data_IF_597021453076
#
_entry.id   IF_597021453076
#
_cell.length_a   1.000
_cell.length_b   1.000
_cell.length_c   1.000
_cell.angle_alpha   90.00
_cell.angle_beta   90.00
_cell.angle_gamma   90.00
#
_symmetry.space_group_name_H-M   'P 1'
#
loop_
_entity.id
_entity.type
_entity.pdbx_description
1 polymer ?
#
# COMPACT_ATOMS: atom_id res chain seq x y z
N UNK A 1 20.38 -37.02 -41.94
CA UNK A 1 19.92 -35.80 -41.94
C UNK A 1 18.63 -35.34 -41.96
N UNK A 2 17.78 -36.21 -42.09
CA UNK A 2 16.33 -35.22 -41.87
C UNK A 2 16.23 -35.74 -40.64
N UNK A 3 16.37 -36.21 -39.42
CA UNK A 3 16.44 -36.12 -38.27
C UNK A 3 17.21 -35.57 -37.34
N UNK A 4 18.21 -34.92 -37.79
CA UNK A 4 18.88 -33.70 -37.12
C UNK A 4 18.79 -32.19 -37.41
N UNK A 5 17.41 -32.45 -38.37
CA UNK A 5 17.24 -31.01 -38.48
C UNK A 5 15.35 -30.85 -37.43
N UNK A 6 15.18 -31.84 -37.20
CA UNK A 6 13.82 -32.32 -36.42
C UNK A 6 14.00 -32.15 -34.59
N UNK A 7 15.54 -32.48 -34.67
CA UNK A 7 16.13 -32.13 -33.11
C UNK A 7 16.51 -30.76 -32.88
N UNK A 8 17.20 -30.54 -33.89
CA UNK A 8 17.37 -28.95 -33.72
C UNK A 8 16.13 -27.88 -33.93
N UNK A 9 15.09 -27.78 -34.16
CA UNK A 9 13.63 -26.82 -34.39
C UNK A 9 13.09 -27.33 -32.83
N UNK A 10 12.98 -28.28 -32.15
CA UNK A 10 12.16 -28.76 -31.10
C UNK A 10 13.37 -28.22 -30.17
N UNK A 11 14.71 -27.63 -30.17
CA UNK A 11 15.27 -26.50 -29.01
C UNK A 11 14.91 -25.26 -28.94
N UNK A 12 14.58 -24.60 -30.09
CA UNK A 12 14.48 -23.48 -30.49
C UNK A 12 12.98 -22.90 -29.75
N UNK A 13 12.05 -23.82 -29.58
CA UNK A 13 11.01 -23.59 -28.80
C UNK A 13 10.82 -23.51 -27.27
N UNK A 14 11.85 -23.63 -26.82
CA UNK A 14 12.11 -23.63 -24.91
C UNK A 14 12.38 -22.34 -25.33
N UNK A 15 12.91 -21.33 -25.64
CA UNK A 15 13.43 -20.24 -25.09
C UNK A 15 12.34 -19.15 -24.83
N UNK A 16 11.22 -19.33 -24.92
CA UNK A 16 10.41 -18.12 -24.66
C UNK A 16 9.13 -18.62 -23.51
N UNK A 17 9.97 -19.06 -22.31
CA UNK A 17 9.34 -19.18 -21.52
C UNK A 17 9.77 -18.09 -20.58
N UNK A 18 9.74 -16.60 -20.58
CA UNK A 18 10.31 -15.55 -19.81
C UNK A 18 8.98 -15.62 -19.02
N UNK A 19 9.15 -16.42 -17.89
CA UNK A 19 8.44 -16.18 -16.49
C UNK A 19 7.98 -15.25 -16.01
N UNK A 20 6.88 -14.99 -16.24
CA UNK A 20 6.24 -13.26 -15.27
C UNK A 20 6.87 -13.61 -14.30
N UNK A 21 7.54 -12.64 -13.34
CA UNK A 21 8.14 -12.57 -12.12
C UNK A 21 6.86 -13.02 -11.34
N UNK A 22 7.50 -14.20 -10.21
CA UNK A 22 6.25 -14.82 -9.53
C UNK A 22 6.53 -13.78 -8.39
N UNK A 23 5.07 -13.65 -8.22
CA UNK A 23 4.56 -12.21 -7.64
C UNK A 23 5.16 -12.18 -6.10
N UNK A 24 5.61 -13.53 -5.36
CA UNK A 24 5.46 -13.83 -3.98
C UNK A 24 7.31 -12.98 -3.44
N UNK A 25 7.71 -12.62 -4.43
CA UNK A 25 9.32 -12.01 -4.22
C UNK A 25 8.94 -10.07 -4.60
N UNK A 26 8.00 -9.87 -5.33
CA UNK A 26 7.38 -8.77 -5.73
C UNK A 26 7.21 -7.89 -3.99
N UNK A 27 7.44 -6.55 -4.00
CA UNK A 27 7.03 -6.02 -2.63
C UNK A 27 7.08 -4.85 -2.80
N UNK A 28 5.96 -3.82 -2.32
CA UNK A 28 5.89 -2.44 -2.45
C UNK A 28 5.89 -1.72 -1.23
N UNK A 29 6.77 -0.10 -1.49
CA UNK A 29 6.88 0.56 -0.15
C UNK A 29 5.51 1.29 -0.30
N UNK A 30 4.73 1.49 1.18
CA UNK A 30 3.35 2.21 1.03
C UNK A 30 3.67 3.53 2.27
N UNK A 31 3.74 4.51 2.48
CA UNK A 31 4.08 5.03 3.38
C UNK A 31 3.13 5.98 3.55
N UNK A 32 2.69 7.22 4.75
CA UNK A 32 1.85 8.40 4.94
C UNK A 32 2.53 9.27 4.84
N UNK A 33 2.23 9.93 3.27
CA UNK A 33 3.34 11.34 3.24
C UNK A 33 2.21 12.91 4.15
N UNK A 34 1.46 12.39 4.44
CA UNK A 34 0.49 13.28 4.70
C UNK A 34 -1.38 12.92 5.72
N UNK A 35 -1.23 13.34 6.54
CA UNK A 35 -2.60 13.06 7.60
C UNK A 35 -2.84 14.12 7.57
N UNK A 36 -4.52 14.32 7.36
CA UNK A 36 -5.22 15.29 8.09
C UNK A 36 -6.22 14.82 8.49
N UNK A 37 -6.85 15.82 9.27
CA UNK A 37 -8.47 15.83 9.51
C UNK A 37 -9.62 16.00 8.85
N UNK A 38 -10.20 14.78 8.83
CA UNK A 38 -11.66 14.77 7.84
C UNK A 38 -13.07 14.90 8.72
N UNK A 39 -13.98 14.40 7.82
CA UNK A 39 -15.03 14.72 8.79
C UNK A 39 -15.19 14.07 9.97
N UNK A 40 -16.11 14.35 11.40
CA UNK A 40 -16.28 13.07 12.52
C UNK A 40 -17.63 13.40 12.53
N UNK A 41 -18.44 12.57 12.89
CA UNK A 41 -19.42 12.01 13.67
C UNK A 41 -19.07 11.66 15.25
N UNK A 42 -20.49 11.10 16.02
CA UNK A 42 -20.23 10.98 17.19
C UNK A 42 -19.88 9.81 17.33
N UNK A 43 -19.73 8.79 16.43
CA UNK A 43 -19.08 7.51 16.41
C UNK A 43 -18.16 6.97 16.05
N UNK A 44 -17.30 7.80 14.90
CA UNK A 44 -16.42 7.78 14.38
C UNK A 44 -15.37 9.10 13.58
N UNK A 45 -14.07 8.65 13.41
CA UNK A 45 -13.60 10.26 12.66
C UNK A 45 -12.58 9.51 11.66
N UNK A 46 -12.91 10.36 10.26
CA UNK A 46 -12.66 10.27 9.21
C UNK A 46 -11.30 10.69 8.80
N UNK A 47 -9.75 10.19 8.80
CA UNK A 47 -9.21 10.63 8.46
C UNK A 47 -8.45 11.03 6.97
N UNK A 48 -8.13 11.74 5.89
CA UNK A 48 -7.43 12.36 4.69
C UNK A 48 -5.98 11.88 4.50
N UNK A 49 -5.90 10.55 4.12
CA UNK A 49 -4.32 10.42 3.85
C UNK A 49 -4.09 10.55 2.75
N UNK A 50 -2.60 11.08 2.30
CA UNK A 50 -2.16 10.70 1.14
C UNK A 50 -0.81 9.65 1.47
N UNK A 51 -1.08 8.54 0.62
CA UNK A 51 -0.29 7.92 0.37
C UNK A 51 1.11 7.52 -0.78
N UNK A 52 2.39 7.69 -0.05
CA UNK A 52 3.10 7.23 -1.07
C UNK A 52 3.44 6.26 -1.71
N UNK A 53 3.58 5.53 -2.52
CA UNK A 53 3.63 4.33 -2.97
C UNK A 53 4.81 4.06 -3.99
N UNK A 54 5.81 3.48 -3.65
CA UNK A 54 7.15 2.95 -4.18
C UNK A 54 7.36 1.69 -4.49
N UNK A 55 7.67 1.49 -5.76
CA UNK A 55 7.74 0.49 -6.39
C UNK A 55 9.57 0.22 -6.64
N UNK A 56 9.89 -0.88 -6.21
CA UNK A 56 11.38 -0.87 -6.47
C UNK A 56 11.49 -2.14 -7.30
N UNK A 57 10.40 -2.42 -8.05
CA UNK A 57 10.50 -3.76 -9.16
C UNK A 57 10.37 -3.23 -10.67
N UNK A 58 11.13 -3.82 -11.46
CA UNK A 58 11.79 -3.61 -12.51
C UNK A 58 10.43 -3.18 -13.46
N UNK A 59 9.07 -3.56 -13.06
CA UNK A 59 7.66 -3.69 -13.87
C UNK A 59 7.42 -2.32 -13.36
N UNK A 60 6.28 -2.14 -14.07
CA UNK A 60 4.74 -1.27 -13.62
C UNK A 60 4.07 -1.72 -13.19
N UNK A 61 3.63 -1.40 -11.80
CA UNK A 61 2.06 -2.15 -10.89
C UNK A 61 1.19 -1.11 -11.25
N UNK A 62 -0.24 -1.90 -12.04
CA UNK A 62 -1.03 -0.96 -12.00
C UNK A 62 -2.18 -1.76 -10.58
N UNK A 63 -1.90 -0.50 -9.76
CA UNK A 63 -2.91 -0.85 -8.19
C UNK A 63 -4.35 -0.19 -8.73
N UNK A 64 -4.59 -1.37 -8.69
CA UNK A 64 -6.63 -1.50 -8.78
C UNK A 64 -6.91 -0.82 -7.69
N UNK A 65 -6.51 -1.28 -6.31
CA UNK A 65 -7.22 -0.86 -5.04
C UNK A 65 -6.05 -1.23 -3.77
N UNK A 66 -6.44 -0.94 -2.99
CA UNK A 66 -5.74 -1.28 -1.68
C UNK A 66 -6.63 -1.46 -0.20
N UNK A 67 -6.67 -2.33 1.16
CA UNK A 67 -7.06 -2.18 1.81
C UNK A 67 -5.75 -2.00 2.99
N UNK A 68 -5.76 -1.21 3.81
CA UNK A 68 -5.04 -0.95 4.77
C UNK A 68 -5.09 -0.63 5.98
N UNK A 69 -4.73 -0.90 7.47
CA UNK A 69 -4.50 -0.70 8.95
C UNK A 69 -3.85 0.14 9.25
N UNK A 70 -3.57 0.85 10.52
CA UNK A 70 -2.45 1.62 10.83
C UNK A 70 -3.01 1.91 12.25
N UNK A 71 -1.54 1.25 12.74
CA UNK A 71 -1.52 1.43 14.28
C UNK A 71 -0.64 2.31 14.78
N UNK A 72 -0.85 3.26 15.62
CA UNK A 72 0.02 3.70 16.59
C UNK A 72 0.06 3.71 17.63
N UNK A 73 1.64 3.23 18.29
CA UNK A 73 2.08 3.07 19.86
C UNK A 73 1.62 1.72 19.97
N UNK A 74 1.43 0.96 19.05
CA UNK A 74 1.15 -0.52 18.80
C UNK A 74 -0.72 -0.67 19.59
N UNK A 75 -0.98 0.37 19.07
CA UNK A 75 -2.69 0.07 19.49
C UNK A 75 -3.30 0.46 17.99
N UNK A 76 -3.99 -0.39 17.46
CA UNK A 76 -5.19 0.39 16.32
C UNK A 76 -5.83 1.37 16.50
N UNK A 77 -5.37 2.29 15.32
CA UNK A 77 -5.98 3.67 14.79
C UNK A 77 -7.08 3.98 14.11
N UNK A 78 -6.62 3.29 12.80
CA UNK A 78 -7.65 3.64 11.87
C UNK A 78 -7.01 2.50 10.55
N UNK A 79 -8.50 2.56 9.78
CA UNK A 79 -8.56 1.46 8.91
C UNK A 79 -9.04 2.14 7.67
N UNK A 80 -8.77 1.60 6.39
CA UNK A 80 -9.15 1.98 5.13
C UNK A 80 -9.17 0.74 4.03
N UNK A 81 -10.28 1.21 3.01
CA UNK A 81 -10.04 1.11 1.59
C UNK A 81 -10.01 1.66 0.90
N UNK A 82 -9.15 1.63 -0.33
CA UNK A 82 -9.07 2.56 -1.56
C UNK A 82 -9.58 1.93 -3.11
N UNK A 83 -10.61 2.06 -3.76
CA UNK A 83 -10.78 1.09 -5.17
C UNK A 83 -10.32 2.43 -6.15
N UNK A 84 -9.24 3.41 -5.77
CA UNK A 84 -8.88 4.41 -6.73
C UNK A 84 -7.44 3.52 -7.55
N UNK A 85 -7.33 3.29 -8.89
CA UNK A 85 -6.61 2.56 -9.34
C UNK A 85 -5.84 3.97 -10.13
N UNK A 86 -4.28 3.43 -9.49
CA UNK A 86 -3.08 4.31 -10.10
C UNK A 86 -2.22 3.40 -10.67
N UNK A 87 -1.16 3.97 -11.25
CA UNK A 87 -0.69 3.46 -11.99
C UNK A 87 1.30 4.11 -11.72
N UNK A 88 1.73 2.70 -10.89
CA UNK A 88 3.03 2.78 -10.02
C UNK A 88 4.15 2.74 -10.92
N UNK A 89 4.90 3.12 -11.59
CA UNK A 89 6.03 3.21 -12.36
C UNK A 89 7.23 1.97 -12.03
N UNK A 90 7.82 1.54 -12.99
CA UNK A 90 8.72 0.69 -12.36
C UNK A 90 9.82 1.35 -11.83
N UNK A 91 10.95 1.31 -10.42
CA UNK A 91 11.78 1.76 -10.34
C UNK A 91 11.03 3.32 -9.49
N UNK A 92 9.89 3.70 -9.59
CA UNK A 92 9.86 4.58 -9.58
C UNK A 92 8.36 4.64 -8.61
N UNK A 93 7.67 5.79 -8.27
CA UNK A 93 6.60 6.19 -7.01
C UNK A 93 5.16 6.95 -7.62
N UNK A 94 3.62 6.20 -6.91
CA UNK A 94 2.71 7.38 -6.88
C UNK A 94 2.12 7.83 -5.64
N UNK A 95 1.55 8.99 -5.99
CA UNK A 95 1.22 9.51 -4.49
C UNK A 95 -0.56 9.16 -4.93
N UNK A 96 -1.29 8.94 -3.52
CA UNK A 96 -2.77 8.86 -3.99
C UNK A 96 -3.52 9.06 -2.89
N UNK A 97 -4.31 9.83 -2.65
CA UNK A 97 -5.07 10.32 -1.56
C UNK A 97 -6.76 9.45 -1.22
N UNK A 98 -6.54 8.84 0.19
CA UNK A 98 -7.48 7.60 0.39
C UNK A 98 -8.06 8.31 1.38
N UNK A 99 -8.79 7.50 2.24
CA UNK A 99 -9.59 8.07 3.56
C UNK A 99 -9.21 7.15 4.62
N UNK A 100 -8.99 7.04 5.42
CA UNK A 100 -9.16 6.31 7.15
C UNK A 100 -10.29 6.63 7.76
N UNK A 101 -10.83 5.24 8.52
CA UNK A 101 -11.63 5.76 9.62
C UNK A 101 -11.40 4.99 10.91
N UNK A 102 -11.39 6.03 12.17
CA UNK A 102 -11.61 5.41 13.09
C UNK A 102 -12.59 5.39 13.74
N UNK A 103 -12.75 4.49 14.65
CA UNK A 103 -14.32 4.19 15.84
C UNK A 103 -13.31 5.87 17.03
N UNK A 104 -14.13 6.67 17.19
CA UNK A 104 -14.67 7.44 18.09
C UNK A 104 -14.15 7.33 19.60
N UNK A 105 -15.10 6.81 19.52
CA UNK A 105 -14.50 5.98 21.57
C UNK A 105 -13.72 5.42 21.99
N UNK A 106 -13.06 4.31 21.44
CA UNK A 106 -11.88 3.78 20.82
C UNK A 106 -10.44 4.55 20.81
N UNK A 107 -10.80 5.51 19.66
CA UNK A 107 -9.68 6.31 19.81
C UNK A 107 -9.48 7.64 20.67
N UNK A 108 -10.67 8.27 21.49
CA UNK A 108 -10.19 8.65 22.63
C UNK A 108 -9.91 7.71 23.40
N UNK A 109 -10.37 6.52 24.06
CA UNK A 109 -10.17 5.49 24.93
C UNK A 109 -8.83 5.24 24.89
N UNK A 110 -7.86 5.56 23.59
CA UNK A 110 -6.50 4.30 23.34
C UNK A 110 -5.56 5.92 23.45
N UNK A 111 -6.27 7.51 23.10
CA UNK A 111 -5.21 8.52 22.69
C UNK A 111 -5.30 9.45 23.52
N UNK A 112 -6.55 9.52 24.43
CA UNK A 112 -6.87 10.40 25.07
C UNK A 112 -7.24 11.93 24.00
N UNK A 113 -6.60 13.19 24.49
CA UNK A 113 -7.22 14.55 23.60
C UNK A 113 -6.13 14.14 22.35
N UNK A 114 -7.08 14.04 21.51
CA UNK A 114 -6.15 13.88 19.84
C UNK A 114 -5.73 14.85 19.24
N UNK A 115 -5.90 16.33 20.15
CA UNK A 115 -5.07 17.22 19.77
C UNK A 115 -3.77 17.51 20.06
N UNK A 116 -3.69 16.34 21.15
CA UNK A 116 -2.31 16.52 21.19
C UNK A 116 -1.55 15.88 20.23
N UNK A 117 -2.00 15.03 19.39
CA UNK A 117 -1.34 13.65 18.06
C UNK A 117 -1.23 15.24 17.13
N UNK A 118 -1.57 16.13 17.36
CA UNK A 118 -1.13 17.25 15.80
C UNK A 118 0.18 18.00 16.48
N UNK A 119 0.64 17.93 17.62
CA UNK A 119 1.31 19.22 17.88
C UNK A 119 2.78 18.07 18.05
N UNK A 120 2.61 16.72 18.22
CA UNK A 120 4.19 15.97 18.24
C UNK A 120 4.82 15.07 17.39
N UNK A 121 3.80 15.10 16.46
CA UNK A 121 4.23 13.89 14.93
C UNK A 121 3.24 12.58 16.05
N UNK A 122 3.30 11.39 15.16
CA UNK A 122 2.55 10.01 15.53
C UNK A 122 3.58 9.24 14.90
N UNK A 123 4.23 8.15 15.60
CA UNK A 123 4.82 7.08 15.07
C UNK A 123 3.50 5.99 14.71
N UNK A 124 3.59 5.40 13.63
CA UNK A 124 2.83 4.36 13.41
C UNK A 124 3.35 3.34 12.51
N UNK A 125 2.80 2.20 12.65
CA UNK A 125 2.84 1.03 11.97
C UNK A 125 1.87 1.16 11.13
N UNK A 126 1.55 0.60 9.99
CA UNK A 126 0.85 0.71 8.30
C UNK A 126 1.01 -0.48 7.99
N UNK A 127 0.20 -1.75 7.48
CA UNK A 127 -0.06 -2.64 7.10
C UNK A 127 -1.00 -3.18 5.87
N UNK A 128 -1.14 -3.81 5.15
CA UNK A 128 -2.20 -3.49 3.97
C UNK A 128 -1.91 -4.83 2.61
N UNK A 129 -2.74 -4.57 2.51
CA UNK A 129 -2.77 -5.29 1.17
C UNK A 129 -2.91 -4.18 -0.52
N UNK A 130 -1.68 -4.28 -1.49
CA UNK A 130 -2.56 -3.58 -2.68
C UNK A 130 -2.37 -4.73 -3.74
N UNK A 131 -3.70 -4.21 -4.26
CA UNK A 131 -4.62 -4.80 -5.59
C UNK A 131 -3.67 -5.07 -7.14
N UNK A 132 -3.71 -5.54 -7.67
CA UNK A 132 -2.82 -5.23 -9.34
C UNK A 132 -3.41 -6.77 -10.27
N UNK A 133 -4.77 -6.45 -10.86
CA UNK A 133 -5.62 -7.86 -11.29
C UNK A 133 -5.68 -8.92 -10.41
N UNK A 134 -4.96 -10.11 -10.71
CA UNK A 134 -5.31 -11.18 -9.94
C UNK A 134 -3.70 -11.09 -9.02
N UNK A 135 -3.03 -10.32 -8.82
CA UNK A 135 -1.23 -10.42 -8.12
C UNK A 135 -1.89 -9.31 -6.72
N UNK A 136 -1.53 -10.11 -5.82
CA UNK A 136 -1.61 -8.68 -4.53
C UNK A 136 -0.31 -8.78 -3.60
N UNK A 137 0.15 -7.80 -3.63
CA UNK A 137 1.07 -7.09 -2.87
C UNK A 137 1.22 -6.47 -1.39
N UNK A 138 1.73 -7.61 -0.69
CA UNK A 138 1.47 -7.09 0.95
C UNK A 138 2.38 -5.87 1.73
N UNK A 139 2.09 -5.31 1.89
CA UNK A 139 3.17 -4.29 2.71
C UNK A 139 2.78 -3.99 4.09
N UNK A 140 4.18 -3.26 4.39
CA UNK A 140 4.32 -3.26 6.18
C UNK A 140 5.36 -2.26 5.77
N UNK A 141 5.13 -1.00 6.98
CA UNK A 141 6.19 0.11 6.88
C UNK A 141 5.74 0.81 8.26
N UNK A 142 7.27 1.35 8.88
CA UNK A 142 7.24 2.40 10.09
C UNK A 142 7.66 3.28 10.04
N UNK A 143 6.83 4.36 10.43
CA UNK A 143 7.07 6.05 10.23
C UNK A 143 6.53 6.94 10.89
N UNK A 144 6.70 7.59 10.68
CA UNK A 144 6.43 9.40 11.43
C UNK A 144 5.98 10.21 10.39
N UNK A 145 4.50 10.86 10.91
CA UNK A 145 3.65 11.72 10.61
C UNK A 145 3.16 12.61 11.11
N UNK A 146 3.60 13.96 11.24
CA UNK A 146 2.13 14.98 11.92
C UNK A 146 1.13 15.36 11.04
N UNK A 147 -0.09 15.12 11.88
CA UNK A 147 -1.17 15.88 11.29
C UNK A 147 -1.31 17.18 10.85
N UNK A 148 -1.67 17.64 9.54
CA UNK A 148 -1.80 19.27 9.73
C UNK A 148 -3.05 19.57 9.45
N UNK A 149 -3.91 20.57 9.42
CA UNK A 149 -4.93 21.13 9.85
C UNK A 149 -5.76 21.63 8.58
#
# INVERSE_FOLDING_TARGET
>A
MRLTILAVLLLALAACARGKPEPEKAHVDVSISELQFGPSTVLEQTWLLTLRIQNPNNYDIPADGMKYQIDVNGKFFARGVNNQSVMVPRLGEAMIQVQAVSDLPTLIQHFGDLRRLSQTGINYYMNGMLYSGEWRYPFEYSGAVTPVQ
#
